data_IF_316137929877
#
_entry.id   IF_316137929877
#
_cell.length_a   1.000
_cell.length_b   1.000
_cell.length_c   1.000
_cell.angle_alpha   90.00
_cell.angle_beta   90.00
_cell.angle_gamma   90.00
#
_symmetry.space_group_name_H-M   'P 1'
#
loop_
_entity.id
_entity.type
_entity.pdbx_description
1 polymer ?
#
# COMPACT_ATOMS: atom_id res chain seq x y z
N UNK A 1 -8.88 -40.99 9.52
CA UNK A 1 -9.36 -40.53 9.79
C UNK A 1 -8.73 -39.09 9.88
N UNK A 2 -7.96 -39.13 8.51
CA UNK A 2 -6.26 -38.39 8.34
C UNK A 2 -6.28 -37.83 7.52
N UNK A 3 -7.34 -37.20 6.78
CA UNK A 3 -7.27 -36.62 5.66
C UNK A 3 -8.08 -34.97 5.89
N UNK A 4 -8.63 -34.79 7.11
CA UNK A 4 -9.48 -33.42 7.44
C UNK A 4 -8.06 -33.10 8.19
N UNK A 5 -7.50 -33.39 9.26
CA UNK A 5 -6.28 -32.58 10.09
C UNK A 5 -5.38 -32.02 8.75
N UNK A 6 -5.09 -32.41 8.06
CA UNK A 6 -4.13 -31.89 6.66
C UNK A 6 -4.76 -30.76 6.04
N UNK A 7 -6.20 -30.69 5.42
CA UNK A 7 -6.63 -29.94 5.25
C UNK A 7 -6.81 -28.32 5.75
N UNK A 8 -6.86 -29.17 7.37
CA UNK A 8 -6.88 -27.60 8.40
C UNK A 8 -5.86 -27.04 8.58
N UNK A 9 -4.23 -27.60 8.21
CA UNK A 9 -3.30 -26.89 8.61
C UNK A 9 -3.07 -26.19 7.53
N UNK A 10 -3.24 -26.40 6.01
CA UNK A 10 -3.06 -26.04 4.89
C UNK A 10 -3.74 -24.81 5.37
N UNK A 11 -5.13 -24.45 5.73
CA UNK A 11 -5.92 -23.51 5.62
C UNK A 11 -5.37 -22.65 6.62
N UNK A 12 -4.91 -22.91 7.80
CA UNK A 12 -4.41 -21.86 8.55
C UNK A 12 -3.29 -21.15 8.56
N UNK A 13 -2.28 -22.13 7.52
CA UNK A 13 -0.92 -21.61 6.96
C UNK A 13 -1.18 -20.35 6.18
N UNK A 14 -2.22 -19.92 5.66
CA UNK A 14 -2.90 -19.08 4.26
C UNK A 14 -3.00 -18.03 5.29
N UNK A 15 -3.88 -17.75 6.68
CA UNK A 15 -4.42 -16.91 7.12
C UNK A 15 -3.20 -16.11 7.91
N UNK A 16 -2.29 -16.63 8.17
CA UNK A 16 -1.38 -15.82 9.24
C UNK A 16 -0.53 -14.73 8.43
N UNK A 17 -0.22 -14.60 6.84
CA UNK A 17 0.46 -13.95 6.20
C UNK A 17 -0.63 -12.27 6.26
N UNK A 18 -1.68 -12.52 6.09
CA UNK A 18 -2.64 -11.11 5.82
C UNK A 18 -2.85 -10.54 7.26
N UNK A 19 -2.18 -11.05 8.65
CA UNK A 19 -2.77 -10.46 9.94
C UNK A 19 -1.53 -9.66 10.22
N UNK A 20 -0.47 -9.32 9.54
CA UNK A 20 0.59 -8.21 10.29
C UNK A 20 1.39 -6.83 9.70
N UNK A 21 0.08 -6.74 8.82
CA UNK A 21 -0.07 -5.29 8.30
C UNK A 21 -0.04 -4.14 9.10
N UNK A 22 1.13 -3.24 9.92
CA UNK A 22 0.17 -2.02 11.10
C UNK A 22 0.98 -2.89 12.64
N UNK A 23 1.60 -3.86 12.26
CA UNK A 23 2.15 -4.73 13.96
C UNK A 23 3.46 -3.45 14.39
N UNK A 24 4.19 -3.11 13.38
CA UNK A 24 4.87 -1.67 13.60
C UNK A 24 4.51 -0.39 14.42
N UNK A 25 3.38 -0.50 13.89
CA UNK A 25 2.72 1.23 14.48
C UNK A 25 2.36 1.68 15.82
N UNK A 26 3.51 2.92 16.42
CA UNK A 26 2.52 2.88 17.83
C UNK A 26 1.65 4.19 17.69
N UNK A 27 1.12 4.52 18.69
CA UNK A 27 0.42 5.74 19.00
C UNK A 27 0.49 7.11 18.02
N UNK A 28 2.18 7.47 17.72
CA UNK A 28 2.23 8.49 17.27
C UNK A 28 2.15 8.39 15.64
N UNK A 29 2.54 6.89 15.46
CA UNK A 29 2.60 6.76 13.57
C UNK A 29 0.89 6.50 13.72
N UNK A 30 0.25 5.66 14.09
CA UNK A 30 -1.59 6.13 14.03
C UNK A 30 -1.79 7.02 14.27
N UNK A 31 -1.42 8.30 14.55
CA UNK A 31 -1.97 9.95 14.32
C UNK A 31 -1.25 10.49 13.15
N UNK A 32 0.00 10.26 12.74
CA UNK A 32 0.89 10.51 11.58
C UNK A 32 0.00 9.71 10.07
N UNK A 33 -0.74 8.66 10.48
CA UNK A 33 -1.11 7.76 9.12
C UNK A 33 -2.74 8.60 9.43
N UNK A 34 -3.37 8.82 10.12
CA UNK A 34 -4.56 9.43 9.99
C UNK A 34 -4.30 11.02 9.57
N UNK A 35 -3.19 11.79 10.19
CA UNK A 35 -3.40 13.09 9.22
C UNK A 35 -3.01 12.96 7.70
N UNK A 36 -2.29 12.08 7.50
CA UNK A 36 -1.65 11.35 6.05
C UNK A 36 -3.25 11.18 5.04
N UNK A 37 -3.75 10.34 5.85
CA UNK A 37 -5.24 10.35 5.43
C UNK A 37 -5.95 11.25 4.96
N UNK A 38 -6.25 12.51 5.90
CA UNK A 38 -7.11 13.56 5.50
C UNK A 38 -6.01 14.69 4.31
N UNK A 39 -4.67 14.48 5.12
CA UNK A 39 -4.46 15.57 3.81
C UNK A 39 -4.75 14.78 2.37
N UNK A 40 -4.38 13.57 2.05
CA UNK A 40 -4.76 13.22 0.72
C UNK A 40 -6.33 12.82 0.37
N UNK A 41 -7.17 12.77 1.37
CA UNK A 41 -8.40 13.02 0.82
C UNK A 41 -9.11 14.47 0.37
N UNK A 42 -8.21 15.51 0.87
CA UNK A 42 -8.55 16.80 0.55
C UNK A 42 -7.33 17.23 -0.77
N UNK A 43 -6.74 16.44 -1.11
CA UNK A 43 -6.05 16.63 -2.35
C UNK A 43 -4.28 17.19 -2.22
N UNK A 44 -3.80 17.49 -0.89
CA UNK A 44 -2.55 17.93 -0.26
C UNK A 44 -1.59 16.95 -0.39
N UNK A 45 -1.45 16.16 -2.12
CA UNK A 45 -0.59 15.21 -2.06
C UNK A 45 0.88 15.54 -1.56
N UNK A 46 1.31 16.70 -1.99
CA UNK A 46 3.19 16.77 -1.41
C UNK A 46 3.06 16.64 0.23
N UNK A 47 2.05 16.90 1.10
CA UNK A 47 1.98 17.19 2.28
C UNK A 47 1.97 15.42 2.92
N UNK A 48 0.75 14.86 2.37
CA UNK A 48 0.52 13.38 2.59
C UNK A 48 1.86 12.52 2.18
N UNK A 49 2.27 12.99 0.90
CA UNK A 49 3.99 12.43 0.58
C UNK A 49 4.66 11.72 1.46
N UNK A 50 5.07 13.74 1.86
CA UNK A 50 5.84 14.03 3.11
C UNK A 50 5.94 12.49 4.56
N UNK A 51 4.74 12.66 4.70
CA UNK A 51 3.96 11.61 5.91
C UNK A 51 4.34 10.05 5.56
N UNK A 52 3.60 9.63 4.39
CA UNK A 52 3.64 8.65 3.91
C UNK A 52 5.07 8.10 3.81
N UNK A 53 6.42 9.20 3.59
CA UNK A 53 7.70 8.41 3.44
C UNK A 53 7.98 8.66 4.66
N UNK A 54 7.46 8.87 5.58
CA UNK A 54 8.20 8.42 7.38
C UNK A 54 7.52 7.39 7.96
N UNK A 55 6.20 6.65 7.12
CA UNK A 55 5.56 5.82 7.74
C UNK A 55 6.04 4.80 6.96
N UNK A 56 6.35 4.55 5.90
CA UNK A 56 6.39 3.43 5.42
C UNK A 56 8.16 2.75 5.85
N UNK A 57 8.91 3.39 6.40
CA UNK A 57 10.07 2.77 7.31
C UNK A 57 9.30 1.83 8.39
N UNK A 58 8.61 2.24 9.16
CA UNK A 58 7.95 2.27 10.13
C UNK A 58 7.29 0.45 10.07
N UNK A 59 6.96 0.18 8.96
CA UNK A 59 5.88 -1.08 8.96
C UNK A 59 6.40 -1.27 7.55
N UNK A 60 7.45 -1.56 6.60
CA UNK A 60 7.64 -1.92 5.04
C UNK A 60 6.50 -2.76 4.43
N UNK A 61 6.09 -3.68 5.27
CA UNK A 61 5.26 -4.42 5.12
C UNK A 61 3.46 -4.11 4.74
N UNK A 62 3.81 -2.68 5.30
CA UNK A 62 2.16 -2.28 5.01
C UNK A 62 1.70 -1.79 3.78
N UNK A 63 1.42 -2.85 3.11
CA UNK A 63 0.83 -2.24 1.66
C UNK A 63 -0.03 -1.28 1.45
N UNK A 64 -0.75 -1.28 2.81
CA UNK A 64 -1.88 0.41 2.30
C UNK A 64 -0.87 1.93 2.45
N UNK A 65 0.50 1.98 3.57
CA UNK A 65 0.99 2.91 3.12
C UNK A 65 1.53 2.90 2.30
N UNK A 66 2.71 2.05 1.44
CA UNK A 66 2.75 1.99 -0.17
C UNK A 66 1.88 2.57 -1.07
N UNK A 67 0.57 2.11 -1.09
CA UNK A 67 -0.28 2.41 -2.25
C UNK A 67 -0.92 3.46 -1.93
N UNK A 68 -0.99 4.09 -0.25
CA UNK A 68 -1.65 5.80 -0.70
C UNK A 68 0.01 6.71 -0.64
N UNK A 69 0.82 6.53 -0.57
CA UNK A 69 2.11 6.85 -1.39
C UNK A 69 2.05 7.04 -2.68
N UNK A 70 1.80 6.06 -3.19
CA UNK A 70 1.64 5.80 -4.79
C UNK A 70 0.27 6.77 -5.33
N UNK A 71 -0.52 6.84 -4.79
CA UNK A 71 -1.59 7.64 -4.50
C UNK A 71 -1.40 9.20 -5.06
N UNK A 72 -0.56 9.70 -3.91
CA UNK A 72 0.06 10.78 -3.62
C UNK A 72 0.91 11.57 -4.99
N UNK A 73 2.12 10.19 -5.05
CA UNK A 73 2.96 10.57 -6.20
C UNK A 73 2.01 10.52 -7.69
N UNK A 74 1.23 9.87 -8.29
CA UNK A 74 0.05 10.11 -8.92
C UNK A 74 -0.41 11.43 -9.40
N UNK A 75 -0.95 11.70 -8.36
CA UNK A 75 -1.61 13.29 -7.93
C UNK A 75 -0.84 13.95 -8.10
N UNK A 76 0.92 13.79 -8.02
CA UNK A 76 1.69 15.06 -8.02
C UNK A 76 2.17 15.45 -9.48
N UNK A 77 2.14 17.17 -9.77
CA UNK A 77 2.59 17.05 -11.03
C UNK A 77 3.90 16.60 -11.17
N UNK A 78 4.40 16.21 -12.37
CA UNK A 78 5.73 15.74 -12.91
C UNK A 78 6.54 14.42 -11.49
N UNK A 79 5.52 14.18 -10.76
CA UNK A 79 6.06 12.44 -10.04
C UNK A 79 5.04 11.74 -10.49
N UNK A 80 4.31 11.46 -11.56
CA UNK A 80 3.89 10.63 -11.99
C UNK A 80 4.34 9.07 -11.91
N UNK A 81 5.38 8.97 -12.75
CA UNK A 81 6.35 8.04 -13.15
C UNK A 81 7.12 7.21 -11.68
N UNK A 82 6.83 7.74 -10.57
CA UNK A 82 7.45 7.24 -9.37
C UNK A 82 6.24 6.39 -8.98
N UNK A 83 5.15 6.64 -8.91
CA UNK A 83 4.14 6.04 -8.44
C UNK A 83 3.97 4.61 -9.19
N UNK A 84 4.28 4.05 -10.38
CA UNK A 84 4.35 3.18 -11.21
C UNK A 84 5.36 2.01 -10.37
N UNK A 85 6.07 2.00 -9.55
CA UNK A 85 7.07 0.72 -9.20
C UNK A 85 6.40 0.73 -7.67
N UNK A 86 5.72 2.02 -6.76
CA UNK A 86 4.75 1.52 -5.79
C UNK A 86 3.70 0.44 -5.92
N UNK A 87 2.73 0.81 -7.05
CA UNK A 87 1.53 -0.02 -7.53
C UNK A 87 2.01 -1.12 -8.01
N UNK A 88 3.14 -1.33 -8.83
CA UNK A 88 3.61 -2.94 -9.07
C UNK A 88 3.84 -3.90 -7.72
N UNK A 89 4.67 -2.70 -6.99
CA UNK A 89 4.73 -3.97 -5.62
C UNK A 89 3.49 -4.33 -4.96
N UNK A 90 2.48 -3.03 -4.37
CA UNK A 90 1.09 -3.42 -4.03
C UNK A 90 0.63 -4.93 -5.00
N UNK A 91 0.87 -4.37 -6.11
CA UNK A 91 0.03 -5.32 -7.05
C UNK A 91 0.56 -7.05 -6.87
N UNK A 92 1.87 -7.29 -6.69
CA UNK A 92 2.81 -8.09 -6.57
C UNK A 92 2.30 -8.97 -4.72
N UNK A 93 2.22 -7.87 -4.16
CA UNK A 93 1.17 -8.27 -2.86
C UNK A 93 0.16 -8.27 -2.67
N UNK A 94 -0.54 -8.71 -3.89
CA UNK A 94 -2.31 -9.08 -3.73
C UNK A 94 -3.17 -7.44 -3.62
N UNK A 95 -3.17 -6.30 -3.45
CA UNK A 95 -3.63 -5.60 -3.48
C UNK A 95 -4.48 -5.00 -5.06
N UNK A 96 -5.78 -5.19 -4.63
CA UNK A 96 -6.85 -5.42 -5.35
C UNK A 96 -7.00 -3.62 -6.36
N UNK A 97 -7.04 -2.42 -5.72
CA UNK A 97 -6.88 -1.59 -6.24
C UNK A 97 -5.51 -1.05 -7.15
N UNK A 98 -4.72 -1.59 -6.54
CA UNK A 98 -3.36 -0.92 -7.23
C UNK A 98 -3.19 -1.36 -8.62
N UNK A 99 -4.54 -2.38 -9.51
CA UNK A 99 -3.96 -3.08 -10.85
C UNK A 99 -5.06 -1.91 -11.33
N UNK A 100 -6.25 -1.08 -11.09
CA UNK A 100 -6.15 -0.10 -11.04
C UNK A 100 -5.34 1.11 -11.65
N UNK A 101 -4.57 1.53 -10.76
CA UNK A 101 -3.98 2.90 -10.41
C UNK A 101 -2.42 2.76 -11.43
N UNK A 102 -2.23 1.40 -11.56
CA UNK A 102 -0.93 0.76 -12.11
C UNK A 102 -1.51 1.04 -13.66
N UNK A 103 -2.92 0.62 -14.00
CA UNK A 103 -2.96 0.50 -15.45
C UNK A 103 -3.33 2.24 -15.62
N UNK A 104 -4.01 3.05 -14.71
CA UNK A 104 -3.89 4.32 -15.07
C UNK A 104 -2.93 5.21 -15.30
N UNK A 105 -1.63 4.49 -14.46
CA UNK A 105 -0.40 5.03 -14.74
C UNK A 105 0.47 4.92 -15.63
N UNK A 106 0.57 3.45 -16.19
CA UNK A 106 1.05 3.25 -17.35
C UNK A 106 0.72 3.32 -18.98
N UNK A 107 -1.22 3.45 -18.78
CA UNK A 107 -1.63 4.26 -20.29
C UNK A 107 -1.36 5.83 -19.92
N UNK A 108 -1.27 6.61 -19.20
CA UNK A 108 -0.68 8.42 -19.35
C UNK A 108 0.75 8.02 -19.60
N UNK A 109 1.60 6.89 -19.50
CA UNK A 109 3.18 7.19 -19.94
C UNK A 109 3.44 6.43 -21.29
N UNK A 110 2.26 6.38 -21.97
CA UNK A 110 2.26 5.53 -23.38
C UNK A 110 2.99 3.67 -23.24
N UNK A 111 3.35 3.29 -21.96
CA UNK A 111 3.84 2.02 -22.06
C UNK A 111 2.87 0.84 -22.06
N UNK A 112 2.69 0.53 -22.90
CA UNK A 112 1.87 -1.08 -22.99
C UNK A 112 2.70 -2.46 -23.06
#
# INVERSE_FOLDING_TARGET
MDLTIRSLTIVLCLATVTAHAQTGYKRMHNRMLDEAKVLLSNGEYQEAAKIYQLLLPVDPEFTEVRYELGLCLAGTSGQRGRAIPLFERCVAEGHTEAHYQLALALHREERF
#
